data_IF_392550747223
#
_entry.id   IF_392550747223
#
_cell.length_a   1.000
_cell.length_b   1.000
_cell.length_c   1.000
_cell.angle_alpha   90.00
_cell.angle_beta   90.00
_cell.angle_gamma   90.00
#
_symmetry.space_group_name_H-M   'P 1'
#
loop_
_entity.id
_entity.type
_entity.pdbx_description
1 polymer ?
#
# COMPACT_ATOMS: atom_id res chain seq x y z
N UNK A 1 -16.83 -5.02 9.40
CA UNK A 1 -15.62 -4.72 10.22
C UNK A 1 -14.56 -5.33 10.53
N UNK A 2 -13.45 -5.46 10.40
CA UNK A 2 -12.09 -6.26 11.37
C UNK A 2 -12.63 -5.84 12.36
N UNK A 3 -10.95 -6.17 13.27
CA UNK A 3 -11.16 -6.22 14.87
C UNK A 3 -10.90 -4.46 15.22
N UNK A 4 -11.60 -3.55 15.50
CA UNK A 4 -11.38 -2.29 16.22
C UNK A 4 -11.99 -1.75 14.68
N UNK A 5 -12.72 -2.29 14.33
CA UNK A 5 -13.31 -1.55 13.01
C UNK A 5 -14.73 -0.48 13.42
N UNK A 6 -15.11 0.90 12.94
CA UNK A 6 -16.03 1.26 13.39
C UNK A 6 -15.91 3.00 12.92
N UNK A 7 -16.73 3.68 13.42
CA UNK A 7 -16.79 5.28 13.08
C UNK A 7 -16.50 5.91 13.94
N UNK A 8 -15.16 6.81 13.86
CA UNK A 8 -14.40 7.40 14.29
C UNK A 8 -15.00 9.14 14.52
N UNK A 9 -15.27 9.43 15.63
CA UNK A 9 -15.79 11.17 15.46
C UNK A 9 -14.82 11.95 15.03
N UNK A 10 -12.96 11.51 15.31
CA UNK A 10 -11.94 12.39 14.82
C UNK A 10 -10.88 11.21 15.25
N UNK A 11 -9.82 12.37 13.98
CA UNK A 11 -8.58 12.19 13.79
C UNK A 11 -7.74 11.10 15.56
N UNK A 12 -8.12 12.00 16.56
CA UNK A 12 -7.03 11.64 17.80
C UNK A 12 -8.25 10.39 18.05
N UNK A 13 -9.96 10.11 17.83
CA UNK A 13 -10.05 8.77 18.48
C UNK A 13 -9.44 7.55 18.03
N UNK A 14 -9.36 7.68 16.18
CA UNK A 14 -8.77 6.99 15.26
C UNK A 14 -6.85 6.53 16.29
N UNK A 15 -6.63 7.74 16.23
CA UNK A 15 -5.16 7.32 16.26
C UNK A 15 -4.96 6.85 17.34
N UNK A 16 -5.88 7.19 18.57
CA UNK A 16 -5.85 6.84 20.06
C UNK A 16 -5.94 5.07 19.79
N UNK A 17 -7.01 4.35 18.85
CA UNK A 17 -7.52 2.66 18.77
C UNK A 17 -6.27 2.20 17.74
N UNK A 18 -5.28 2.75 16.82
CA UNK A 18 -4.27 2.48 16.75
C UNK A 18 -3.40 2.32 17.46
N UNK A 19 -2.96 3.26 18.42
CA UNK A 19 -1.81 3.09 19.70
C UNK A 19 -2.63 2.09 20.32
N UNK A 20 -3.83 2.15 20.44
CA UNK A 20 -4.59 0.85 21.55
C UNK A 20 -3.89 -0.73 21.07
N UNK A 21 -3.43 -1.01 19.87
CA UNK A 21 -3.40 -2.42 18.75
C UNK A 21 -2.20 -2.24 19.27
N UNK A 22 -0.85 -1.63 19.18
CA UNK A 22 0.36 -1.62 19.27
C UNK A 22 0.69 -1.76 20.98
N UNK A 23 0.05 -1.66 21.97
CA UNK A 23 0.31 -1.67 23.50
C UNK A 23 1.49 -0.78 23.93
N UNK A 24 2.06 -1.28 25.23
CA UNK A 24 2.87 -0.31 25.89
C UNK A 24 4.01 0.63 25.71
N UNK A 25 4.55 0.09 23.96
CA UNK A 25 6.07 0.32 23.60
C UNK A 25 5.37 1.21 22.68
N UNK A 26 6.94 2.11 22.82
CA UNK A 26 6.26 3.67 21.75
C UNK A 26 7.72 3.34 20.78
N UNK A 27 8.43 2.41 21.06
CA UNK A 27 10.04 2.23 19.40
C UNK A 27 9.12 1.82 18.68
N UNK A 28 9.57 2.64 17.56
CA UNK A 28 9.34 1.94 15.92
C UNK A 28 7.86 1.64 15.68
N UNK A 29 6.92 2.34 16.54
CA UNK A 29 5.74 2.86 15.88
C UNK A 29 5.55 2.57 14.69
N UNK A 30 4.50 1.30 13.91
CA UNK A 30 4.29 1.76 12.64
C UNK A 30 3.14 1.44 12.11
N UNK A 31 2.56 2.39 11.56
CA UNK A 31 0.98 1.91 10.48
C UNK A 31 0.90 2.21 9.44
N UNK A 32 -0.03 1.57 8.68
CA UNK A 32 -0.39 1.21 7.12
C UNK A 32 -2.06 1.45 6.97
N UNK A 33 -1.89 2.75 6.59
CA UNK A 33 -3.30 3.38 6.09
C UNK A 33 -3.81 2.67 4.73
N UNK A 34 -4.53 2.22 4.57
CA UNK A 34 -4.90 1.28 3.71
C UNK A 34 -6.69 1.20 3.99
N UNK A 35 -7.13 0.23 2.39
CA UNK A 35 -8.49 0.15 2.79
C UNK A 35 -9.61 1.10 1.64
N UNK A 36 -10.20 0.57 0.63
CA UNK A 36 -10.93 1.56 -0.14
C UNK A 36 -9.88 1.79 -0.91
N UNK A 37 -9.91 3.12 -1.44
CA UNK A 37 -8.86 4.29 -1.53
C UNK A 37 -8.24 5.24 -0.05
N UNK A 38 -7.36 5.22 0.81
CA UNK A 38 -7.24 5.65 1.85
C UNK A 38 -7.26 7.18 1.52
N UNK A 39 -6.73 7.67 0.65
CA UNK A 39 -7.20 9.18 0.19
C UNK A 39 -8.06 10.21 0.53
N UNK A 40 -9.54 9.12 0.20
CA UNK A 40 -10.91 9.37 0.76
C UNK A 40 -10.63 9.81 1.81
N UNK A 41 -10.00 9.77 2.52
CA UNK A 41 -10.38 9.96 4.21
C UNK A 41 -9.14 10.96 5.37
N UNK A 42 -7.67 10.16 4.40
CA UNK A 42 -6.60 11.16 4.95
C UNK A 42 -6.36 12.34 4.82
N UNK A 43 -6.01 13.34 5.76
CA UNK A 43 -6.15 14.43 6.10
C UNK A 43 -4.87 15.13 7.25
N UNK A 44 -4.94 16.25 7.03
CA UNK A 44 -3.36 16.89 8.31
C UNK A 44 -3.75 16.50 9.61
N UNK A 45 -4.87 16.05 10.01
CA UNK A 45 -5.64 15.71 11.04
C UNK A 45 -5.04 14.45 11.67
N UNK A 46 -5.73 13.26 10.79
CA UNK A 46 -5.08 11.79 10.97
C UNK A 46 -3.57 11.79 10.96
N UNK A 47 -2.92 12.74 10.13
CA UNK A 47 -1.30 12.14 9.81
C UNK A 47 -0.55 13.16 11.02
N UNK A 48 -0.66 14.42 11.54
CA UNK A 48 -0.80 15.15 12.60
C UNK A 48 -0.95 14.30 14.00
N UNK A 49 -2.31 13.41 14.32
CA UNK A 49 -2.57 12.95 15.59
C UNK A 49 -1.67 11.13 15.48
N UNK A 50 -1.42 10.93 14.42
CA UNK A 50 -0.53 9.49 14.16
C UNK A 50 0.55 9.87 14.51
N UNK A 51 1.52 10.85 13.91
CA UNK A 51 3.14 11.43 14.27
C UNK A 51 3.01 11.77 15.41
N UNK A 52 2.42 12.33 15.93
CA UNK A 52 2.48 13.31 17.36
C UNK A 52 2.30 11.68 18.57
N UNK A 53 2.18 10.96 18.19
CA UNK A 53 1.96 9.24 18.80
C UNK A 53 3.57 8.57 18.41
N UNK A 54 3.93 9.32 17.92
CA UNK A 54 5.43 8.44 17.33
C UNK A 54 5.32 7.68 16.06
N UNK A 55 4.33 7.15 15.66
CA UNK A 55 4.07 6.54 14.54
C UNK A 55 4.67 7.40 13.37
N UNK A 56 5.49 5.87 12.91
CA UNK A 56 5.69 6.01 11.04
C UNK A 56 4.43 5.86 10.43
N UNK A 57 4.11 6.69 8.95
CA UNK A 57 2.95 6.14 8.06
C UNK A 57 3.28 5.73 6.91
N UNK A 58 2.98 4.78 6.67
CA UNK A 58 2.97 4.17 5.14
C UNK A 58 1.67 3.81 4.94
N UNK A 59 1.52 4.72 3.37
CA UNK A 59 0.12 4.42 3.00
C UNK A 59 -0.02 3.36 1.68
N UNK A 60 -1.02 2.19 1.33
CA UNK A 60 -1.28 1.92 0.05
C UNK A 60 -2.47 2.08 -0.47
N UNK A 61 -2.14 3.02 -1.68
CA UNK A 61 -2.99 3.97 -2.31
C UNK A 61 -2.82 3.20 -4.06
N UNK A 62 -4.86 3.33 -4.72
CA UNK A 62 -4.55 3.14 -6.02
C UNK A 62 -3.90 4.01 -6.87
N UNK A 63 -3.30 5.08 -6.52
CA UNK A 63 -2.81 6.33 -7.06
C UNK A 63 -3.40 7.30 -7.50
N UNK A 64 -5.09 7.42 -7.65
CA UNK A 64 -5.78 8.13 -8.41
C UNK A 64 -6.35 9.40 -7.71
N UNK A 65 -5.54 9.41 -6.19
CA UNK A 65 -5.53 10.97 -5.62
C UNK A 65 -4.01 10.77 -5.14
N UNK A 66 -3.47 12.41 -5.72
CA UNK A 66 -2.26 12.41 -4.70
C UNK A 66 -2.08 11.72 -3.55
N UNK A 67 -0.81 11.56 -2.93
CA UNK A 67 -0.48 11.41 -1.57
C UNK A 67 -0.24 12.64 -0.32
N UNK A 68 -1.15 12.07 0.52
CA UNK A 68 -0.85 13.49 1.73
C UNK A 68 1.07 13.74 1.99
N UNK A 69 1.50 14.42 2.08
CA UNK A 69 2.56 15.01 2.09
C UNK A 69 3.36 14.76 3.21
N UNK A 70 2.66 14.58 4.19
CA UNK A 70 2.89 13.78 5.53
C UNK A 70 3.06 12.32 5.60
N UNK A 71 2.87 11.92 4.79
CA UNK A 71 3.12 10.31 4.40
C UNK A 71 4.31 9.78 4.41
N UNK A 72 5.03 8.90 5.16
CA UNK A 72 6.33 9.23 5.40
C UNK A 72 7.07 7.62 4.71
N UNK A 73 5.84 6.64 4.13
CA UNK A 73 6.31 5.46 2.82
C UNK A 73 4.89 6.01 1.51
N UNK A 74 5.33 5.80 0.67
CA UNK A 74 4.10 5.96 -0.10
C UNK A 74 4.59 4.66 -1.22
N UNK A 75 3.27 3.60 -0.85
CA UNK A 75 2.99 2.10 -2.11
C UNK A 75 1.95 2.69 -3.11
N UNK A 76 2.31 3.18 -4.10
CA UNK A 76 1.30 2.98 -5.39
C UNK A 76 0.99 1.59 -5.89
N UNK A 77 0.04 1.31 -5.78
CA UNK A 77 -0.74 -0.12 -6.44
C UNK A 77 -1.69 0.36 -7.62
N UNK A 78 -1.47 0.85 -8.81
CA UNK A 78 -2.19 0.96 -10.09
C UNK A 78 -3.33 -0.01 -10.40
N UNK A 79 -3.97 0.70 -10.62
CA UNK A 79 -5.22 -0.37 -11.38
C UNK A 79 -5.72 -0.11 -13.43
N UNK A 80 -5.68 -1.09 -13.79
CA UNK A 80 -6.11 -1.06 -15.18
C UNK A 80 -7.00 -0.05 -15.80
N UNK A 81 -6.95 0.58 -16.22
CA UNK A 81 -8.18 1.46 -16.65
C UNK A 81 -8.17 2.81 -15.85
N UNK A 82 -7.42 2.82 -14.97
CA UNK A 82 -7.60 4.22 -13.98
C UNK A 82 -6.80 5.24 -14.46
N UNK A 83 -7.00 6.68 -14.32
CA UNK A 83 -5.88 7.51 -13.87
C UNK A 83 -5.24 7.70 -13.05
N UNK A 84 -3.78 7.53 -13.04
CA UNK A 84 -3.25 7.41 -11.91
C UNK A 84 -2.29 8.80 -11.77
N UNK A 85 -2.33 9.71 -10.95
CA UNK A 85 -1.83 11.16 -10.72
C UNK A 85 -0.43 10.90 -9.91
N UNK A 86 -0.50 9.69 -8.91
CA UNK A 86 0.71 9.62 -7.96
C UNK A 86 1.69 8.97 -8.62
N UNK A 87 2.48 9.18 -9.33
CA UNK A 87 3.49 8.50 -10.15
C UNK A 87 4.76 9.08 -9.90
N UNK A 88 4.80 9.30 -8.29
CA UNK A 88 6.21 9.28 -7.59
C UNK A 88 5.97 8.59 -6.17
N UNK A 89 6.64 8.16 -5.41
CA UNK A 89 6.96 7.52 -4.17
C UNK A 89 8.16 6.45 -3.90
N UNK A 90 7.46 5.87 -2.62
CA UNK A 90 8.61 5.27 -2.40
C UNK A 90 8.49 3.57 -3.26
N UNK A 91 7.46 3.16 -3.52
CA UNK A 91 7.20 1.62 -3.73
C UNK A 91 5.98 1.46 -4.90
N UNK A 92 6.34 1.18 -5.79
CA UNK A 92 5.18 0.80 -6.81
C UNK A 92 5.48 -0.56 -6.91
N UNK A 93 3.88 -1.11 -6.45
CA UNK A 93 3.93 -2.24 -6.83
C UNK A 93 2.64 -2.15 -7.53
N UNK A 94 3.21 -3.24 -8.61
CA UNK A 94 2.19 -3.68 -9.61
C UNK A 94 1.27 -4.59 -9.45
N UNK A 95 0.19 -5.09 -9.33
CA UNK A 95 -0.47 -6.50 -9.19
C UNK A 95 -0.54 -6.88 -11.15
N UNK A 96 0.34 -8.33 -10.74
CA UNK A 96 0.47 -8.65 -12.05
C UNK A 96 -0.05 -10.46 -12.51
N UNK A 97 -0.70 -11.02 -13.45
CA UNK A 97 -1.06 -10.32 -14.56
C UNK A 97 -1.92 -9.31 -14.30
N UNK A 98 -2.23 -8.44 -15.15
CA UNK A 98 -3.47 -7.38 -15.30
C UNK A 98 -2.95 -6.66 -16.72
N UNK A 99 -4.83 -7.08 -17.30
CA UNK A 99 -5.10 -6.85 -18.78
C UNK A 99 -5.39 -5.39 -18.65
N UNK A 100 -4.59 -4.85 -19.92
CA UNK A 100 -4.86 -3.53 -19.97
C UNK A 100 -3.89 -2.38 -19.60
N UNK A 101 -3.09 -2.58 -18.69
CA UNK A 101 -1.84 -2.08 -18.00
C UNK A 101 -0.69 -2.07 -19.07
N UNK A 102 -0.58 -1.08 -19.72
CA UNK A 102 1.15 -0.90 -19.89
C UNK A 102 1.99 -0.50 -18.79
N UNK A 103 3.07 -1.44 -18.98
CA UNK A 103 4.15 -1.77 -17.88
C UNK A 103 5.32 -1.03 -18.53
N UNK A 104 5.38 -0.81 -19.85
CA UNK A 104 6.71 0.20 -20.38
C UNK A 104 5.94 1.85 -19.98
N UNK A 105 4.80 1.89 -20.60
CA UNK A 105 4.06 3.63 -19.34
C UNK A 105 4.73 3.52 -17.83
N UNK A 106 4.32 2.42 -17.32
CA UNK A 106 4.23 2.81 -15.48
C UNK A 106 6.11 2.70 -15.07
N UNK A 107 6.56 1.78 -16.14
CA UNK A 107 8.30 1.65 -15.48
C UNK A 107 8.83 3.92 -15.83
N UNK A 108 8.09 4.75 -16.43
CA UNK A 108 8.58 5.46 -16.60
C UNK A 108 8.47 6.76 -15.28
N UNK A 109 6.92 6.00 -14.45
CA UNK A 109 7.46 6.82 -13.00
C UNK A 109 8.44 6.27 -12.07
N UNK A 110 8.39 7.85 -11.22
CA UNK A 110 9.69 7.61 -10.43
C UNK A 110 9.38 7.43 -9.14
N UNK A 111 9.76 5.77 -9.08
CA UNK A 111 9.84 4.75 -7.62
C UNK A 111 10.98 4.46 -7.16
N UNK A 112 11.18 4.43 -6.38
CA UNK A 112 12.60 4.15 -4.97
C UNK A 112 12.30 2.37 -5.71
N UNK A 113 11.39 1.84 -5.57
CA UNK A 113 11.01 0.64 -5.78
C UNK A 113 9.72 0.13 -6.84
N UNK A 114 10.17 -1.12 -7.81
CA UNK A 114 9.62 -1.45 -8.12
C UNK A 114 9.01 -2.98 -8.05
N UNK A 115 7.90 -3.50 -7.95
CA UNK A 115 7.05 -4.71 -7.24
C UNK A 115 6.25 -5.47 -8.38
N UNK A 116 6.60 -6.60 -8.13
CA UNK A 116 5.11 -7.42 -8.95
C UNK A 116 4.66 -7.95 -8.07
N UNK A 117 3.25 -8.28 -7.52
CA UNK A 117 2.57 -8.57 -6.85
C UNK A 117 2.38 -10.03 -7.64
N UNK A 118 1.68 -10.99 -6.71
CA UNK A 118 0.97 -12.15 -8.10
C UNK A 118 -0.27 -11.79 -8.00
N UNK A 119 -1.28 -11.38 -9.11
CA UNK A 119 -3.04 -11.20 -8.70
C UNK A 119 -3.41 -13.00 -7.51
N UNK A 120 -4.13 -12.44 -6.72
CA UNK A 120 -4.76 -13.84 -6.02
C UNK A 120 -6.29 -13.60 -6.11
N UNK A 121 -6.24 -14.78 -7.31
CA UNK A 121 -7.67 -15.49 -8.01
C UNK A 121 -7.10 -16.86 -7.95
N UNK A 122 -8.16 -17.50 -9.08
CA UNK A 122 -8.45 -19.10 -8.91
C UNK A 122 -6.99 -19.41 -9.93
N UNK A 123 -6.28 -18.34 -10.31
CA UNK A 123 -5.14 -18.82 -11.48
C UNK A 123 -3.62 -18.58 -10.22
N UNK A 124 -3.46 -18.59 -8.64
CA UNK A 124 -2.61 -17.93 -7.88
C UNK A 124 -1.22 -18.62 -8.43
N UNK A 125 -1.18 -19.76 -8.83
CA UNK A 125 -0.11 -20.53 -9.06
C UNK A 125 1.07 -19.97 -10.15
N UNK A 126 -0.31 -19.74 -11.34
CA UNK A 126 0.03 -19.53 -12.82
C UNK A 126 0.33 -17.69 -12.57
N UNK A 127 -0.49 -17.60 -11.54
CA UNK A 127 0.18 -15.65 -11.67
C UNK A 127 1.29 -15.60 -10.85
N UNK A 128 1.74 -16.20 -10.30
CA UNK A 128 3.00 -16.74 -9.57
C UNK A 128 4.43 -16.92 -10.68
N UNK A 129 4.06 -17.36 -11.35
CA UNK A 129 5.10 -18.09 -12.49
C UNK A 129 5.18 -16.94 -13.16
N UNK A 130 4.17 -16.26 -13.79
CA UNK A 130 3.83 -14.77 -14.61
C UNK A 130 4.99 -13.67 -14.06
N UNK A 131 4.75 -13.24 -12.66
CA UNK A 131 5.34 -12.44 -12.15
C UNK A 131 7.18 -13.06 -12.25
N UNK A 132 7.14 -14.49 -12.06
CA UNK A 132 8.74 -15.01 -11.87
C UNK A 132 9.23 -14.77 -13.12
N UNK A 133 8.41 -14.75 -14.02
CA UNK A 133 8.98 -14.85 -15.70
C UNK A 133 9.05 -13.26 -15.76
N UNK A 134 8.09 -12.28 -15.57
CA UNK A 134 8.04 -11.15 -15.68
C UNK A 134 9.67 -10.72 -15.05
N UNK A 135 9.77 -10.75 -13.61
CA UNK A 135 11.22 -9.91 -12.63
C UNK A 135 12.34 -10.66 -13.70
N UNK A 136 12.43 -11.91 -14.09
CA UNK A 136 13.22 -12.14 -14.40
C UNK A 136 13.96 -11.75 -16.17
N UNK A 137 12.59 -11.43 -16.87
CA UNK A 137 13.10 -10.51 -18.00
C UNK A 137 13.35 -8.95 -17.79
N UNK A 138 13.06 -8.91 -16.64
CA UNK A 138 12.62 -7.10 -16.15
C UNK A 138 13.64 -6.86 -15.23
N UNK A 139 15.21 -6.73 -14.58
CA UNK A 139 15.59 -6.83 -13.73
C UNK A 139 15.32 -5.61 -12.85
N UNK A 140 14.85 -4.72 -13.05
CA UNK A 140 14.35 -3.68 -12.21
C UNK A 140 13.30 -3.90 -11.56
N UNK A 141 12.60 -4.54 -12.04
CA UNK A 141 11.46 -5.15 -10.85
C UNK A 141 12.03 -6.62 -9.78
N UNK A 142 11.42 -6.49 -8.85
CA UNK A 142 11.72 -7.68 -7.72
C UNK A 142 9.90 -8.38 -7.16
N UNK A 143 10.22 -9.45 -7.07
CA UNK A 143 8.83 -10.22 -6.54
C UNK A 143 8.31 -9.92 -4.91
N UNK A 144 6.94 -9.50 -5.15
CA UNK A 144 6.39 -9.40 -3.72
C UNK A 144 5.13 -10.04 -3.27
N UNK A 145 5.43 -10.72 -2.28
CA UNK A 145 4.31 -12.02 -2.17
C UNK A 145 3.51 -11.21 -0.85
N UNK A 146 2.36 -11.78 -1.14
CA UNK A 146 1.78 -11.82 0.42
C UNK A 146 1.94 -12.84 1.42
N UNK A 147 2.73 -12.76 1.64
CA UNK A 147 3.16 -13.29 3.17
C UNK A 147 2.19 -13.99 4.34
N UNK A 148 1.72 -13.34 4.49
CA UNK A 148 0.60 -13.11 5.59
C UNK A 148 -0.36 -14.27 4.96
N UNK A 149 -0.97 -14.04 3.79
CA UNK A 149 -1.60 -15.91 2.97
C UNK A 149 -1.04 -16.49 3.09
N UNK A 150 0.22 -16.76 3.08
CA UNK A 150 0.90 -18.13 2.97
C UNK A 150 1.72 -18.68 4.18
N UNK A 151 1.17 -17.56 5.33
CA UNK A 151 1.71 -18.12 6.77
C UNK A 151 0.23 -18.01 7.41
N UNK A 152 -0.99 -17.82 6.81
CA UNK A 152 -1.94 -17.72 7.57
C UNK A 152 -2.25 -17.10 8.82
N UNK A 153 -1.53 -15.25 8.72
CA UNK A 153 -2.13 -14.37 9.15
C UNK A 153 -3.20 -13.74 8.55
N UNK A 154 -4.01 -13.17 9.80
CA UNK A 154 -5.36 -12.56 9.27
C UNK A 154 -5.54 -11.49 10.16
#
# INVERSE_FOLDING_TARGET
DGLGGGKFANAETLAAAVEGFWGEGAADRFVVLTGGEPMLQIDDAIVDSLHARGFSIAMESNGTIAAHPGIDWVCVSPKAGSIVVQRTGDELKLVWPQPGTDIADVETWDFAHRLLQPLDDRRADANREACVAMVMQRPAWRLSLQTHKLLGLR
#
